data_IF_540854104104
#
_entry.id   IF_540854104104
#
_cell.length_a   1.000
_cell.length_b   1.000
_cell.length_c   1.000
_cell.angle_alpha   90.00
_cell.angle_beta   90.00
_cell.angle_gamma   90.00
#
_symmetry.space_group_name_H-M   'P 1'
#
loop_
_entity.id
_entity.type
_entity.pdbx_description
1 polymer ?
#
# COMPACT_ATOMS: atom_id res chain seq x y z
N UNK A 1 -7.13 15.77 -1.09
CA UNK A 1 -6.30 14.56 -1.22
C UNK A 1 -4.82 14.68 -0.42
N UNK A 2 -4.58 13.61 0.78
CA UNK A 2 -3.62 14.05 1.60
C UNK A 2 -2.52 13.38 0.17
N UNK A 3 -1.35 14.64 0.42
CA UNK A 3 -0.25 14.30 -0.50
C UNK A 3 0.50 13.12 -0.11
N UNK A 4 1.19 12.49 -0.75
CA UNK A 4 2.38 11.62 0.04
C UNK A 4 3.38 12.08 -0.18
N UNK A 5 3.75 11.79 0.90
CA UNK A 5 5.25 12.63 1.41
C UNK A 5 6.61 11.60 1.34
N UNK A 6 7.50 12.12 0.37
CA UNK A 6 8.19 11.03 0.58
C UNK A 6 9.92 11.58 1.29
N UNK A 7 10.22 10.86 2.27
CA UNK A 7 10.06 9.36 2.03
C UNK A 7 9.39 8.86 2.93
N UNK A 8 8.55 7.62 2.87
CA UNK A 8 7.84 7.20 3.54
C UNK A 8 7.92 5.88 3.74
N UNK A 9 7.47 4.73 4.86
CA UNK A 9 7.66 3.42 4.95
C UNK A 9 6.33 2.57 4.68
N UNK A 10 6.33 1.80 4.43
CA UNK A 10 4.98 0.74 4.29
C UNK A 10 5.22 -0.77 5.09
N UNK A 11 4.62 -1.07 6.01
CA UNK A 11 4.83 -1.89 7.02
C UNK A 11 3.30 -3.21 7.07
N UNK A 12 3.48 -4.04 6.24
CA UNK A 12 2.27 -5.04 5.91
C UNK A 12 3.01 -6.29 6.95
N UNK A 13 1.96 -6.52 7.77
CA UNK A 13 2.06 -7.52 9.00
C UNK A 13 1.47 -9.12 7.89
N UNK A 14 1.02 -8.72 6.69
CA UNK A 14 -0.04 -9.21 6.22
C UNK A 14 -1.18 -9.99 7.14
N UNK A 15 -1.48 -11.16 7.51
CA UNK A 15 -2.29 -11.93 8.32
C UNK A 15 -1.47 -12.72 9.19
N UNK A 16 0.07 -12.32 9.32
CA UNK A 16 0.47 -12.78 10.33
C UNK A 16 0.36 -12.29 11.90
N UNK A 17 -0.01 -10.94 12.00
CA UNK A 17 -0.30 -10.50 13.03
C UNK A 17 -1.52 -10.08 12.80
N UNK A 18 -2.55 -10.00 13.78
CA UNK A 18 -3.89 -9.81 14.41
C UNK A 18 -4.34 -9.07 15.89
N UNK A 19 -5.61 -8.54 15.62
CA UNK A 19 -5.84 -7.85 17.12
C UNK A 19 -4.60 -7.01 17.95
N UNK A 20 -4.92 -7.77 19.43
CA UNK A 20 -3.76 -7.11 19.92
C UNK A 20 -2.12 -6.58 19.67
N UNK A 21 -1.55 -7.93 18.84
CA UNK A 21 -0.14 -7.83 18.22
C UNK A 21 -0.48 -6.45 17.59
N UNK A 22 -1.10 -7.14 16.64
CA UNK A 22 -1.16 -5.61 15.37
C UNK A 22 -1.40 -4.80 15.75
N UNK A 23 -2.07 -3.88 17.08
CA UNK A 23 -2.26 -2.75 17.90
C UNK A 23 -0.48 -2.63 18.10
N UNK A 24 0.12 -3.58 19.09
CA UNK A 24 1.57 -3.19 19.38
C UNK A 24 2.30 -2.50 18.32
N UNK A 25 2.21 -3.47 17.12
CA UNK A 25 2.83 -3.23 15.74
C UNK A 25 2.82 -1.50 15.43
N UNK A 26 1.45 -1.44 15.54
CA UNK A 26 0.95 -0.39 14.88
C UNK A 26 1.17 1.11 15.39
N UNK A 27 0.78 0.45 17.08
CA UNK A 27 1.53 2.19 18.16
C UNK A 27 2.79 1.76 18.34
N UNK A 28 3.69 1.61 17.77
CA UNK A 28 5.13 1.02 17.96
C UNK A 28 5.71 2.38 16.20
N UNK A 29 4.96 1.57 15.63
CA UNK A 29 5.10 2.57 14.04
C UNK A 29 4.15 3.96 14.32
N UNK A 30 3.12 4.22 14.37
CA UNK A 30 2.82 5.16 15.58
C UNK A 30 4.01 6.49 16.00
N UNK A 31 4.48 6.15 17.00
CA UNK A 31 5.45 6.65 17.93
C UNK A 31 6.56 7.46 16.96
N UNK A 32 7.21 5.78 15.96
CA UNK A 32 8.53 6.75 14.61
C UNK A 32 8.06 7.28 14.34
N UNK A 33 6.84 7.47 13.44
CA UNK A 33 6.18 8.61 12.70
C UNK A 33 5.66 9.84 13.35
N UNK A 34 5.85 9.94 14.57
CA UNK A 34 5.61 10.85 15.44
C UNK A 34 6.93 11.70 15.68
N UNK A 35 7.71 10.66 16.21
CA UNK A 35 9.36 11.60 16.18
C UNK A 35 9.83 11.52 14.96
N UNK A 36 9.77 10.94 13.67
CA UNK A 36 11.01 11.37 12.57
C UNK A 36 10.34 12.27 11.82
N UNK A 37 8.80 12.10 11.68
CA UNK A 37 7.86 12.90 10.58
C UNK A 37 7.84 12.31 9.07
N UNK A 38 8.17 10.75 9.58
CA UNK A 38 8.05 9.74 7.92
C UNK A 38 6.57 9.36 7.77
N UNK A 39 6.28 9.66 7.19
CA UNK A 39 4.78 8.92 7.08
C UNK A 39 4.96 7.20 6.63
N UNK A 40 4.12 6.73 7.61
CA UNK A 40 4.01 4.86 7.84
C UNK A 40 2.86 4.53 6.70
N UNK A 41 2.63 3.77 6.11
CA UNK A 41 1.89 3.54 6.02
C UNK A 41 1.60 1.73 6.47
N UNK A 42 0.42 1.78 7.53
CA UNK A 42 0.33 0.46 8.28
C UNK A 42 -0.60 -0.67 7.79
N UNK A 43 -0.65 -1.55 7.27
CA UNK A 43 -1.37 -2.41 6.89
C UNK A 43 -2.18 -3.49 7.66
N UNK A 44 -3.24 -3.71 7.98
CA UNK A 44 -3.92 -4.82 8.62
C UNK A 44 -5.22 -5.56 8.39
N UNK A 45 -5.57 -6.58 8.71
CA UNK A 45 -6.92 -7.13 8.75
C UNK A 45 -7.98 -6.51 8.88
N UNK A 46 -8.94 -6.19 8.16
CA UNK A 46 -10.10 -5.57 8.07
C UNK A 46 -10.83 -5.46 9.29
N UNK A 47 -11.11 -6.13 10.05
CA UNK A 47 -11.57 -6.60 11.53
C UNK A 47 -10.68 -5.59 12.82
N UNK A 48 -9.50 -5.16 11.98
CA UNK A 48 -8.38 -4.52 13.11
C UNK A 48 -8.58 -2.89 12.81
N UNK A 49 -9.32 -2.44 11.64
CA UNK A 49 -8.95 -0.92 11.24
C UNK A 49 -9.52 -0.29 12.08
N UNK A 50 -10.59 -0.17 12.82
CA UNK A 50 -11.05 0.52 13.64
C UNK A 50 -10.68 0.42 14.62
N UNK A 51 -10.12 -0.90 15.46
CA UNK A 51 -9.16 -0.80 16.55
C UNK A 51 -8.03 0.13 16.36
N UNK A 52 -7.09 0.00 15.20
CA UNK A 52 -6.01 0.59 15.19
C UNK A 52 -6.26 1.76 14.52
N UNK A 53 -6.96 2.88 13.73
CA UNK A 53 -7.62 4.14 13.56
C UNK A 53 -8.00 4.77 14.92
N UNK A 54 -8.29 3.95 15.63
CA UNK A 54 -8.81 4.51 17.17
C UNK A 54 -7.80 4.84 17.73
N UNK A 55 -6.91 3.94 17.93
CA UNK A 55 -5.12 4.40 19.03
C UNK A 55 -4.03 4.88 18.33
N UNK A 56 -4.36 5.36 17.53
CA UNK A 56 -2.96 5.88 16.13
C UNK A 56 -3.63 7.48 15.69
N UNK A 57 -2.38 8.22 15.46
CA UNK A 57 -2.87 9.51 15.09
C UNK A 57 -1.44 9.49 13.73
N UNK A 58 -0.66 9.27 13.88
CA UNK A 58 0.60 9.43 13.28
C UNK A 58 0.82 8.70 11.49
N UNK A 59 0.29 7.15 11.98
CA UNK A 59 0.13 6.21 11.01
C UNK A 59 -0.82 6.31 10.10
N UNK A 60 -0.66 5.85 8.85
CA UNK A 60 -1.64 6.08 7.21
C UNK A 60 -2.33 4.58 7.42
N UNK A 61 -3.88 4.31 8.66
CA UNK A 61 -4.47 3.03 8.79
C UNK A 61 -4.70 2.64 7.11
N UNK A 62 -3.89 1.51 6.23
CA UNK A 62 -4.25 0.91 5.66
C UNK A 62 -4.80 -0.52 5.06
N UNK A 63 -5.79 -0.81 4.48
CA UNK A 63 -6.61 -1.59 4.33
C UNK A 63 -6.00 -2.79 3.50
N UNK A 64 -6.06 -4.02 3.39
CA UNK A 64 -5.35 -4.87 2.83
C UNK A 64 -5.77 -5.16 0.99
N UNK A 65 -7.38 -4.82 1.08
CA UNK A 65 -7.62 -4.79 -0.35
C UNK A 65 -8.87 -4.08 -0.28
N UNK A 66 -9.70 -3.68 -1.35
CA UNK A 66 -11.11 -3.39 -1.32
C UNK A 66 -12.05 -4.11 -2.41
N UNK A 67 -13.36 -4.12 -2.70
CA UNK A 67 -14.13 -4.34 -3.70
C UNK A 67 -14.59 -2.72 -4.69
N UNK A 68 -14.52 -2.89 -6.00
CA UNK A 68 -15.17 -1.57 -6.40
C UNK A 68 -16.97 -1.34 -6.30
N UNK A 69 -17.09 -2.03 -5.30
CA UNK A 69 -18.94 -1.90 -5.41
C UNK A 69 -19.55 -0.53 -4.64
N UNK A 70 -20.38 -0.17 -4.57
CA UNK A 70 -21.10 0.78 -4.31
C UNK A 70 -22.42 -0.36 -2.85
N UNK A 71 -22.99 1.23 -2.05
CA UNK A 71 -23.79 0.55 -1.08
C UNK A 71 -24.73 0.00 -1.59
N UNK A 72 -25.62 -1.15 -0.94
CA UNK A 72 -26.25 -2.26 -1.48
C UNK A 72 -25.84 -3.66 -1.75
N UNK A 73 -26.28 -4.44 -2.67
CA UNK A 73 -26.08 -6.13 -2.88
C UNK A 73 -25.11 -6.25 -2.65
N UNK A 74 -24.09 -7.11 -1.89
CA UNK A 74 -22.54 -7.01 -2.24
C UNK A 74 -22.20 -8.24 -0.57
N UNK A 75 -23.46 -8.50 -0.35
CA UNK A 75 -22.83 -9.76 0.91
C UNK A 75 -21.25 -10.28 1.08
N UNK A 76 -20.78 -10.44 1.55
CA UNK A 76 -19.22 -10.90 1.84
C UNK A 76 -18.21 -10.02 1.05
N UNK A 77 -18.43 -8.86 0.51
CA UNK A 77 -17.80 -8.02 -0.80
C UNK A 77 -17.11 -6.76 0.55
N UNK A 78 -16.22 -6.68 0.43
CA UNK A 78 -15.21 -5.31 1.16
C UNK A 78 -15.75 -3.80 0.39
N UNK A 79 -16.60 -3.59 1.32
CA UNK A 79 -16.73 -2.43 0.60
C UNK A 79 -16.33 -0.99 1.29
N UNK A 80 -16.18 -0.38 -0.14
CA UNK A 80 -14.92 0.79 0.15
C UNK A 80 -15.26 1.49 1.65
N UNK A 81 -16.93 2.32 1.92
CA UNK A 81 -17.46 3.09 2.35
C UNK A 81 -17.37 2.48 3.78
N UNK A 82 -17.38 1.51 4.24
CA UNK A 82 -17.03 0.77 5.41
C UNK A 82 -15.54 0.94 5.96
N UNK A 83 -14.75 0.75 4.79
CA UNK A 83 -13.21 0.57 5.27
C UNK A 83 -12.90 2.18 5.55
N UNK A 84 -13.91 3.48 4.70
CA UNK A 84 -13.53 4.54 5.91
C UNK A 84 -13.80 5.07 6.42
N UNK A 85 -15.04 4.70 7.05
CA UNK A 85 -16.03 4.57 8.41
C UNK A 85 -15.34 4.24 10.08
N UNK A 86 -14.55 2.63 8.99
CA UNK A 86 -13.66 2.08 10.14
C UNK A 86 -12.36 2.84 10.51
N UNK A 87 -11.88 3.62 10.05
CA UNK A 87 -10.95 4.89 9.64
C UNK A 87 -9.73 4.83 8.81
N UNK A 88 -9.70 3.50 7.56
CA UNK A 88 -8.96 3.63 7.03
C UNK A 88 -8.72 5.29 5.91
N UNK A 89 -7.47 5.34 5.68
CA UNK A 89 -6.86 6.25 5.04
C UNK A 89 -6.07 6.11 3.49
N UNK A 90 -5.86 4.65 3.38
CA UNK A 90 -5.47 4.10 1.86
C UNK A 90 -5.74 2.92 2.16
N UNK A 91 -5.93 1.85 0.76
CA UNK A 91 -5.89 0.74 0.21
C UNK A 91 -5.22 0.03 -0.32
N UNK A 92 -4.40 -1.01 -0.35
CA UNK A 92 -3.49 -1.84 -0.96
C UNK A 92 -4.41 -2.47 -2.75
N UNK A 93 -4.47 -2.79 -3.42
CA UNK A 93 -4.96 -3.31 -4.44
C UNK A 93 -3.53 -4.46 -5.46
N UNK A 94 -4.26 -5.22 -6.14
CA UNK A 94 -3.32 -6.25 -6.66
C UNK A 94 -2.35 -6.65 -6.29
N UNK A 95 -2.15 -6.61 -4.94
CA UNK A 95 -1.35 -7.84 -4.50
C UNK A 95 -1.06 -9.14 -5.01
N UNK A 96 -0.14 -9.61 -5.29
CA UNK A 96 0.07 -11.54 -5.37
C UNK A 96 -0.84 -11.96 -4.66
N UNK A 97 -1.36 -12.15 -3.68
CA UNK A 97 -1.80 -13.06 -2.94
C UNK A 97 -3.11 -12.69 -2.92
N UNK A 98 -3.83 -11.56 -3.53
CA UNK A 98 -5.11 -10.88 -4.57
C UNK A 98 -4.85 -9.90 -5.33
N UNK A 99 -4.70 -10.82 -6.45
CA UNK A 99 -5.07 -10.38 -7.96
C UNK A 99 -6.39 -10.27 -8.71
N UNK A 100 -6.15 -8.74 -9.23
CA UNK A 100 -7.46 -8.10 -10.01
C UNK A 100 -7.48 -8.63 -11.37
N UNK A 101 -8.45 -8.31 -11.94
CA UNK A 101 -8.77 -8.06 -13.25
C UNK A 101 -8.15 -6.63 -13.60
N UNK A 102 -7.38 -6.65 -15.27
CA UNK A 102 -7.34 -4.85 -14.95
C UNK A 102 -8.74 -3.64 -14.99
N UNK A 103 -9.99 -4.45 -15.34
CA UNK A 103 -11.19 -4.07 -15.29
C UNK A 103 -11.48 -3.40 -13.91
N UNK A 104 -11.46 -4.45 -12.75
CA UNK A 104 -11.40 -4.64 -11.81
C UNK A 104 -10.51 -3.35 -10.80
N UNK A 105 -9.21 -3.95 -11.34
CA UNK A 105 -8.37 -2.60 -11.11
C UNK A 105 -8.52 -1.52 -10.68
N UNK A 106 -8.94 -1.23 -12.08
CA UNK A 106 -9.52 0.21 -13.16
C UNK A 106 -10.83 0.83 -11.98
N UNK A 107 -11.50 -0.12 -12.14
CA UNK A 107 -12.61 0.61 -11.01
C UNK A 107 -12.71 0.72 -9.47
N UNK A 108 -12.32 0.00 -8.92
CA UNK A 108 -11.18 -0.28 -7.35
C UNK A 108 -10.76 0.89 -7.25
N UNK A 109 -9.51 1.51 -8.56
CA UNK A 109 -8.47 2.92 -8.06
C UNK A 109 -9.98 3.80 -8.21
N UNK A 110 -10.72 4.13 -9.13
CA UNK A 110 -11.85 4.73 -9.00
C UNK A 110 -12.49 5.04 -8.15
N UNK A 111 -12.78 3.90 -7.64
CA UNK A 111 -13.72 4.08 -6.37
C UNK A 111 -13.15 3.95 -4.83
N UNK A 112 -11.33 4.41 -4.74
CA UNK A 112 -11.00 4.82 -3.96
C UNK A 112 -10.81 6.08 -3.84
N UNK A 113 -10.31 6.87 -5.31
CA UNK A 113 -10.36 8.40 -5.37
C UNK A 113 -11.59 9.00 -5.14
N UNK A 114 -13.00 8.80 -5.31
CA UNK A 114 -14.22 9.42 -4.92
C UNK A 114 -14.51 9.02 -3.39
N UNK A 115 -13.86 8.27 -2.14
CA UNK A 115 -13.70 8.05 -0.74
C UNK A 115 -13.17 8.84 -0.73
N UNK A 116 -11.26 9.62 -1.37
CA UNK A 116 -10.15 10.11 -0.92
C UNK A 116 -9.40 8.93 -0.31
N UNK A 117 -9.49 7.95 -0.81
CA UNK A 117 -8.32 6.94 -0.35
C UNK A 117 -6.88 7.03 -0.90
N UNK A 118 -6.14 7.13 -0.63
CA UNK A 118 -4.64 6.67 -1.30
C UNK A 118 -4.65 4.94 -2.09
N UNK A 119 -4.07 5.40 -3.11
CA UNK A 119 -4.11 4.05 -3.89
C UNK A 119 -3.03 3.51 -3.80
N UNK A 120 -2.19 2.65 -2.79
CA UNK A 120 -0.96 1.54 -3.40
C UNK A 120 -1.50 0.34 -4.20
N UNK A 121 -0.80 0.11 -5.39
CA UNK A 121 -1.26 -0.54 -5.84
C UNK A 121 -0.23 -1.51 -6.69
N UNK A 122 -0.06 -2.91 -6.33
CA UNK A 122 1.17 -4.06 -6.46
C UNK A 122 1.10 -4.16 -7.82
N UNK A 123 2.31 -4.12 -8.41
CA UNK A 123 2.93 -4.55 -9.89
C UNK A 123 4.06 -5.35 -9.89
N UNK A 124 4.16 -6.47 -10.62
CA UNK A 124 4.76 -8.04 -10.75
C UNK A 124 6.55 -7.30 -11.91
N UNK A 125 5.67 -6.66 -12.91
CA UNK A 125 7.09 -6.32 -13.77
C UNK A 125 7.01 -4.45 -13.75
N UNK A 126 7.90 -4.07 -14.62
CA UNK A 126 8.09 -2.38 -14.90
C UNK A 126 6.93 -2.59 -15.95
N UNK A 127 6.39 -3.50 -16.76
CA UNK A 127 5.36 -3.06 -18.40
C UNK A 127 3.94 -2.81 -17.62
N UNK A 128 4.11 -3.97 -16.46
CA UNK A 128 2.88 -3.53 -15.44
C UNK A 128 2.85 -2.55 -14.46
N UNK A 129 3.90 -2.16 -14.19
CA UNK A 129 4.29 -0.91 -13.32
C UNK A 129 3.60 0.45 -14.17
N UNK A 130 4.04 -0.01 -15.41
CA UNK A 130 3.24 1.26 -16.55
C UNK A 130 2.17 1.47 -16.69
N UNK A 131 1.04 0.17 -16.54
CA UNK A 131 -0.18 0.16 -16.86
C UNK A 131 -0.80 0.73 -15.58
N UNK A 132 -0.30 0.24 -14.67
CA UNK A 132 -0.51 0.41 -13.25
C UNK A 132 -0.66 1.97 -13.07
N UNK A 133 0.12 2.83 -13.52
CA UNK A 133 0.43 4.28 -13.48
C UNK A 133 -0.51 4.92 -14.42
N UNK A 134 -0.82 4.20 -15.62
CA UNK A 134 -1.78 5.18 -16.44
C UNK A 134 -3.27 4.75 -15.99
N UNK A 135 -3.62 4.05 -14.94
CA UNK A 135 -4.63 3.59 -14.50
C UNK A 135 -4.75 4.84 -13.24
N UNK A 136 -3.34 5.33 -12.74
CA UNK A 136 -4.02 6.98 -12.04
C UNK A 136 -3.45 6.23 -10.56
N UNK A 137 -2.77 5.45 -10.11
CA UNK A 137 -2.65 4.42 -8.93
C UNK A 137 -1.76 6.04 -8.16
N UNK A 138 -1.64 6.07 -7.02
CA UNK A 138 -1.36 7.42 -5.91
C UNK A 138 0.35 6.70 -5.97
N UNK A 139 0.22 5.55 -5.64
CA UNK A 139 1.61 4.61 -5.21
C UNK A 139 1.74 3.50 -5.78
N UNK A 140 2.75 3.00 -6.65
CA UNK A 140 3.13 1.99 -7.01
C UNK A 140 3.92 1.03 -5.97
N UNK A 141 3.53 -0.32 -5.79
CA UNK A 141 4.57 -1.15 -5.02
C UNK A 141 5.13 -2.14 -6.14
N UNK A 142 6.12 -1.76 -7.05
CA UNK A 142 7.13 -2.37 -7.88
C UNK A 142 7.69 -3.95 -6.76
N UNK A 143 7.21 -4.80 -7.23
CA UNK A 143 7.86 -6.14 -6.51
C UNK A 143 7.79 -7.16 -7.38
N UNK A 144 8.70 -7.57 -7.98
CA UNK A 144 9.15 -8.73 -8.22
C UNK A 144 8.45 -9.85 -7.97
N UNK A 145 7.29 -10.77 -7.63
CA UNK A 145 6.81 -11.92 -7.45
C UNK A 145 7.90 -12.61 -7.22
N UNK A 146 8.43 -12.93 -7.93
CA UNK A 146 9.94 -14.21 -7.79
C UNK A 146 11.00 -13.60 -6.78
N UNK A 147 10.65 -13.12 -6.16
CA UNK A 147 11.24 -12.42 -4.96
C UNK A 147 11.02 -12.58 -3.79
N UNK A 148 9.76 -12.21 -3.55
CA UNK A 148 8.90 -12.46 -2.85
C UNK A 148 9.58 -13.44 -1.59
N UNK A 149 9.67 -12.93 -0.13
CA UNK A 149 10.53 -14.03 0.99
C UNK A 149 11.60 -14.71 0.17
N UNK A 150 12.53 -14.51 -0.60
CA UNK A 150 13.58 -15.07 -0.80
C UNK A 150 14.69 -14.11 -0.18
N UNK A 151 14.94 -13.70 0.81
CA UNK A 151 16.09 -12.50 1.11
C UNK A 151 16.22 -11.69 0.29
N UNK A 152 16.32 -12.13 -0.95
CA UNK A 152 17.24 -11.23 -2.00
C UNK A 152 16.26 -9.88 -2.42
N UNK A 153 17.41 -8.83 -2.24
CA UNK A 153 16.44 -7.05 -2.98
C UNK A 153 16.81 -7.19 -4.33
N UNK A 154 15.42 -6.70 -5.01
CA UNK A 154 15.60 -6.19 -5.79
C UNK A 154 16.86 -5.26 -6.62
N UNK A 155 17.12 -5.83 -8.03
CA UNK A 155 18.93 -4.89 -8.05
C UNK A 155 18.44 -3.35 -7.98
N UNK A 156 19.04 -2.53 -8.21
CA UNK A 156 19.60 -1.07 -7.59
C UNK A 156 18.98 -0.68 -9.35
N UNK A 157 19.59 -1.52 -10.47
CA UNK A 157 19.66 -1.31 -11.88
C UNK A 157 17.83 -0.83 -12.30
N UNK A 158 17.33 -2.33 -11.85
CA UNK A 158 15.54 -2.60 -11.65
C UNK A 158 15.03 -1.22 -10.96
N UNK A 159 15.40 -1.36 -10.00
CA UNK A 159 15.01 0.12 -9.17
C UNK A 159 14.57 1.46 -9.76
N UNK A 160 16.23 1.46 -10.33
CA UNK A 160 15.96 2.81 -11.11
C UNK A 160 15.43 2.50 -12.39
N UNK A 161 15.31 1.84 -13.02
CA UNK A 161 14.90 1.55 -14.45
C UNK A 161 13.06 1.63 -14.34
N UNK A 162 13.10 1.11 -13.33
CA UNK A 162 11.24 0.58 -12.78
C UNK A 162 10.54 2.36 -12.74
N UNK A 163 11.33 2.98 -11.42
CA UNK A 163 11.21 3.88 -11.43
C UNK A 163 10.71 5.21 -12.31
N UNK A 164 11.80 5.09 -13.56
CA UNK A 164 12.34 6.08 -14.84
C UNK A 164 11.10 6.03 -15.47
N UNK A 165 10.77 4.59 -15.95
CA UNK A 165 9.71 4.15 -17.24
C UNK A 165 8.19 4.64 -16.47
N UNK A 166 7.77 4.52 -14.82
CA UNK A 166 7.01 4.80 -14.37
C UNK A 166 6.65 6.34 -14.49
N UNK A 167 7.58 7.23 -14.04
CA UNK A 167 7.60 8.42 -14.15
C UNK A 167 7.05 9.16 -15.47
N UNK A 168 7.62 8.60 -16.85
CA UNK A 168 7.55 9.31 -18.03
C UNK A 168 5.67 9.26 -18.29
N UNK A 169 5.11 7.47 -17.65
CA UNK A 169 3.79 7.87 -17.97
C UNK A 169 3.19 8.42 -16.81
N UNK A 170 3.38 8.46 -15.72
CA UNK A 170 2.68 9.40 -14.44
C UNK A 170 3.43 10.48 -13.22
N UNK A 171 4.24 11.28 -14.10
CA UNK A 171 5.33 11.79 -12.74
C UNK A 171 4.36 12.02 -11.22
N UNK A 172 3.38 12.25 -11.18
CA UNK A 172 2.82 12.47 -9.80
C UNK A 172 2.75 11.18 -8.72
N UNK A 173 2.88 10.20 -9.55
CA UNK A 173 2.67 8.80 -8.89
C UNK A 173 3.77 8.53 -8.65
N UNK A 174 4.18 8.54 -6.80
CA UNK A 174 5.00 7.65 -6.25
C UNK A 174 5.46 6.27 -6.19
N UNK A 175 6.77 5.68 -6.26
CA UNK A 175 7.19 4.28 -6.72
C UNK A 175 7.79 3.88 -5.04
N UNK A 176 7.35 2.04 -4.75
CA UNK A 176 7.76 2.12 -3.89
C UNK A 176 8.45 1.24 -4.17
N UNK A 177 9.53 0.17 -3.77
CA UNK A 177 10.13 -0.68 -4.21
C UNK A 177 10.30 -1.93 -2.65
N UNK A 178 9.74 -2.98 -3.00
CA UNK A 178 9.59 -4.05 -1.69
C UNK A 178 10.49 -5.53 -2.36
N UNK A 179 10.30 -6.29 -1.59
CA UNK A 179 11.03 -7.80 -2.17
C UNK A 179 12.40 -7.72 -0.64
N UNK A 180 13.02 -8.41 0.01
CA UNK A 180 13.77 -9.09 -0.01
C UNK A 180 14.50 -7.96 1.30
N UNK A 181 13.51 -7.11 1.97
CA UNK A 181 14.12 -6.23 2.80
C UNK A 181 13.82 -6.97 4.03
N UNK A 182 15.00 -7.27 5.36
CA UNK A 182 14.63 -7.86 6.51
C UNK A 182 15.48 -7.16 7.74
N UNK A 183 16.30 -6.13 6.86
CA UNK A 183 16.61 -4.89 8.10
C UNK A 183 16.69 -3.72 7.89
N UNK A 184 16.96 -2.79 8.95
CA UNK A 184 17.08 -1.47 9.01
C UNK A 184 18.32 -0.94 7.91
N UNK A 185 19.27 -1.74 7.73
CA UNK A 185 20.49 -1.41 6.57
C UNK A 185 19.82 -1.46 4.92
N UNK A 186 18.76 -2.57 4.70
CA UNK A 186 18.14 -2.48 3.51
C UNK A 186 17.55 -1.82 3.64
N UNK A 187 16.65 -1.00 4.16
CA UNK A 187 15.92 0.16 3.87
C UNK A 187 16.65 0.95 3.66
N UNK A 188 17.98 1.22 4.67
CA UNK A 188 18.95 2.43 4.07
C UNK A 188 19.09 2.48 2.67
N UNK A 189 19.69 1.42 2.24
CA UNK A 189 20.17 1.07 1.12
C UNK A 189 19.27 1.15 -0.28
N UNK A 190 17.95 1.14 -0.04
CA UNK A 190 17.05 1.28 -0.98
C UNK A 190 16.48 2.65 -1.06
N UNK A 191 16.47 3.41 -0.10
CA UNK A 191 15.74 4.63 0.17
C UNK A 191 17.19 5.73 -0.25
N UNK A 192 18.63 5.79 0.23
CA UNK A 192 19.91 6.24 -0.45
C UNK A 192 20.67 5.57 -1.43
#
# INVERSE_FOLDING_TARGET
MSKVTVPFLFVNPKSYLWGKESLELALACDKISAETGVMIFFTCPYADIRLIAENTKHVVVTAQNMDSLKPGRGMGAVLPESLVEAGAKAVVLNHAENQKTLAELFACITRAKELGLITIVCADSTTESKAVAELGADVILAEPTALIGTGTTADASYTVECCKEIKKVNPDTKVMIASGITTGEDVYKVVY
#
